data_IF_924293715896
#
_entry.id   IF_924293715896
#
_cell.length_a   1.000
_cell.length_b   1.000
_cell.length_c   1.000
_cell.angle_alpha   90.00
_cell.angle_beta   90.00
_cell.angle_gamma   90.00
#
_symmetry.space_group_name_H-M   'P 1'
#
loop_
_entity.id
_entity.type
_entity.pdbx_description
1 polymer ?
#
# COMPACT_ATOMS: atom_id res chain seq x y z
N UNK A 1 23.59 -28.74 6.27
CA UNK A 1 22.37 -29.32 6.19
C UNK A 1 22.20 -30.05 4.95
N UNK A 2 21.51 -31.11 4.75
CA UNK A 2 21.11 -31.91 3.76
C UNK A 2 19.80 -31.74 3.20
N UNK A 3 19.41 -31.96 2.28
CA UNK A 3 17.81 -31.18 1.84
C UNK A 3 17.80 -32.38 1.12
N UNK A 4 16.45 -33.17 1.38
CA UNK A 4 15.71 -34.12 0.50
C UNK A 4 15.73 -33.51 -1.05
N UNK A 5 15.71 -33.83 -2.05
CA UNK A 5 14.96 -33.66 -3.41
C UNK A 5 13.46 -33.85 -2.97
N UNK A 6 12.42 -32.56 -3.78
CA UNK A 6 11.08 -33.02 -3.58
C UNK A 6 10.72 -34.26 -4.77
N UNK A 7 11.48 -34.43 -5.67
CA UNK A 7 10.66 -35.65 -7.08
C UNK A 7 11.27 -36.77 -5.93
N UNK A 8 12.37 -36.83 -6.20
CA UNK A 8 13.04 -38.64 -6.14
C UNK A 8 13.25 -38.89 -4.39
N UNK A 9 13.61 -37.85 -3.49
CA UNK A 9 13.99 -38.01 -2.42
C UNK A 9 15.39 -38.31 -1.57
N UNK A 10 16.09 -38.06 -3.28
CA UNK A 10 17.97 -38.43 -3.33
C UNK A 10 18.26 -37.02 -2.53
N UNK A 11 19.44 -37.43 -1.81
CA UNK A 11 19.99 -36.31 -0.50
C UNK A 11 20.71 -35.04 -1.45
N UNK A 12 20.81 -33.84 -1.43
CA UNK A 12 21.50 -33.01 -1.81
C UNK A 12 22.44 -31.96 -1.04
N UNK A 13 23.35 -31.73 -1.48
CA UNK A 13 24.09 -30.80 -1.00
C UNK A 13 24.10 -29.75 -1.47
N UNK A 14 23.44 -28.47 -0.82
CA UNK A 14 23.58 -27.26 -1.52
C UNK A 14 24.74 -26.58 -1.52
N UNK A 15 25.24 -25.72 -2.67
CA UNK A 15 26.30 -25.00 -2.38
C UNK A 15 26.06 -23.63 -1.15
N UNK A 16 26.84 -23.51 -0.69
CA UNK A 16 27.04 -21.91 0.42
C UNK A 16 25.70 -21.16 -0.12
N UNK A 17 25.15 -20.43 -0.16
CA UNK A 17 24.16 -19.23 -0.44
C UNK A 17 22.88 -19.40 -1.30
N UNK A 18 23.21 -21.00 -2.22
CA UNK A 18 22.52 -20.79 -3.09
C UNK A 18 20.92 -21.35 -3.00
N UNK A 19 19.84 -20.13 -2.93
CA UNK A 19 18.51 -20.40 -3.17
C UNK A 19 17.69 -21.77 -3.73
N UNK A 20 18.28 -22.34 -4.96
CA UNK A 20 18.08 -23.36 -6.01
C UNK A 20 19.29 -24.62 -5.65
N UNK A 21 19.03 -25.78 -6.05
CA UNK A 21 19.89 -26.68 -6.38
C UNK A 21 18.70 -27.58 -7.14
N UNK A 22 19.56 -27.99 -8.39
CA UNK A 22 19.31 -29.02 -9.58
C UNK A 22 20.22 -30.46 -8.92
N UNK A 23 19.06 -31.43 -8.99
CA UNK A 23 19.02 -33.05 -8.22
C UNK A 23 19.86 -33.22 -9.35
N UNK A 24 21.33 -34.26 -9.00
CA UNK A 24 21.46 -34.94 -9.98
C UNK A 24 21.43 -35.80 -10.30
N UNK A 25 20.26 -36.69 -9.63
CA UNK A 25 19.73 -38.09 -10.08
C UNK A 25 18.71 -37.58 -11.03
N UNK A 26 17.37 -36.96 -10.65
CA UNK A 26 16.51 -37.12 -11.56
C UNK A 26 15.80 -35.43 -12.32
N UNK A 27 17.54 -34.36 -12.30
CA UNK A 27 17.24 -32.94 -12.82
C UNK A 27 16.42 -32.19 -12.43
N UNK A 28 15.89 -32.36 -11.87
CA UNK A 28 14.49 -31.18 -10.58
C UNK A 28 14.90 -30.39 -10.57
N UNK A 29 14.87 -29.55 -10.40
CA UNK A 29 15.10 -27.94 -9.78
C UNK A 29 14.49 -28.04 -8.08
N UNK A 30 15.29 -27.97 -7.22
CA UNK A 30 14.54 -27.38 -5.61
C UNK A 30 15.09 -26.21 -5.18
N UNK A 31 13.90 -25.64 -4.66
CA UNK A 31 13.92 -24.42 -4.25
C UNK A 31 14.40 -24.93 -2.89
N UNK A 32 15.22 -24.26 -1.75
CA UNK A 32 15.44 -24.13 -1.17
C UNK A 32 15.00 -22.96 -0.06
N UNK A 33 14.01 -23.51 0.73
CA UNK A 33 13.13 -22.90 1.99
C UNK A 33 14.07 -22.43 3.07
N UNK A 34 14.75 -21.13 2.86
CA UNK A 34 15.60 -20.51 3.84
C UNK A 34 14.56 -19.55 5.35
N UNK A 35 14.31 -20.59 5.96
CA UNK A 35 14.00 -19.78 7.19
C UNK A 35 13.90 -18.28 7.69
N UNK A 36 12.59 -17.40 7.27
CA UNK A 36 13.07 -16.57 7.21
C UNK A 36 13.94 -15.75 8.45
N UNK A 37 14.82 -14.87 8.50
CA UNK A 37 15.39 -14.62 9.93
C UNK A 37 14.80 -14.60 10.96
N UNK A 38 14.74 -14.69 12.47
CA UNK A 38 13.99 -14.56 13.37
C UNK A 38 13.60 -12.91 13.62
N UNK A 39 12.26 -12.27 13.56
CA UNK A 39 11.85 -11.00 13.32
C UNK A 39 12.75 -10.58 14.73
N UNK A 40 13.72 -9.40 14.28
CA UNK A 40 13.75 -8.62 15.20
C UNK A 40 13.49 -8.23 16.89
N UNK A 41 14.13 -9.00 17.85
CA UNK A 41 13.20 -8.83 18.66
C UNK A 41 13.36 -7.29 19.02
N UNK A 42 12.47 -6.32 19.26
CA UNK A 42 11.98 -5.58 19.82
C UNK A 42 12.66 -5.23 21.42
N UNK A 43 13.30 -5.10 21.73
CA UNK A 43 14.07 -4.72 23.23
C UNK A 43 13.38 -3.52 23.63
N UNK A 44 12.19 -3.48 24.14
CA UNK A 44 11.77 -2.48 24.66
C UNK A 44 12.06 -2.17 25.78
N UNK A 45 13.01 -1.28 26.38
CA UNK A 45 14.09 -0.75 27.36
C UNK A 45 12.79 -0.05 28.38
N UNK A 46 12.06 -0.50 29.22
CA UNK A 46 11.98 0.49 30.15
C UNK A 46 12.49 1.22 30.76
N UNK A 47 12.55 2.51 30.26
CA UNK A 47 13.09 3.44 31.16
C UNK A 47 12.20 3.80 32.18
N UNK A 48 12.23 3.37 33.78
CA UNK A 48 12.05 3.80 34.89
C UNK A 48 11.70 5.49 35.14
N UNK A 49 11.05 6.10 34.78
CA UNK A 49 10.26 7.25 35.97
C UNK A 49 10.49 8.40 34.72
N UNK A 50 10.10 8.27 33.70
CA UNK A 50 9.18 9.80 32.98
C UNK A 50 7.59 10.06 33.32
N UNK A 51 8.12 10.97 34.49
CA UNK A 51 6.80 11.57 34.81
C UNK A 51 6.23 12.50 33.95
N UNK A 52 5.15 12.01 32.65
CA UNK A 52 4.58 13.08 32.05
C UNK A 52 3.89 14.04 32.46
N UNK A 53 3.99 15.09 32.64
CA UNK A 53 3.32 15.80 32.38
C UNK A 53 2.64 17.06 31.32
N UNK A 54 1.26 17.14 31.85
CA UNK A 54 0.62 17.91 30.72
C UNK A 54 1.14 18.98 29.84
N UNK A 55 1.04 18.84 28.70
CA UNK A 55 1.46 19.81 27.47
C UNK A 55 0.36 21.21 27.79
N UNK A 56 1.59 21.98 28.29
CA UNK A 56 0.88 23.76 28.27
C UNK A 56 1.14 23.77 27.08
N UNK A 57 0.10 24.75 26.22
CA UNK A 57 0.16 25.10 24.32
C UNK A 57 0.46 26.09 24.52
N UNK A 58 2.46 26.44 24.78
CA UNK A 58 2.73 27.73 24.32
C UNK A 58 3.88 27.85 22.74
N UNK A 59 2.95 27.57 21.88
CA UNK A 59 3.86 27.65 20.67
C UNK A 59 4.41 29.57 20.39
N UNK A 60 5.74 28.93 20.81
CA UNK A 60 7.13 29.99 20.65
C UNK A 60 7.98 29.55 19.11
N UNK A 61 7.68 30.02 18.31
CA UNK A 61 8.51 29.86 16.92
C UNK A 61 9.67 30.11 18.07
N UNK A 62 10.64 28.95 17.38
CA UNK A 62 12.38 29.06 17.46
C UNK A 62 12.52 28.73 16.35
N UNK A 63 13.13 29.75 15.86
CA UNK A 63 14.32 29.85 14.39
C UNK A 63 15.78 28.48 14.94
N UNK A 64 15.73 27.82 13.67
CA UNK A 64 16.59 26.80 13.39
C UNK A 64 17.51 27.54 13.26
N UNK A 65 18.92 27.39 14.16
CA UNK A 65 20.20 27.85 13.61
C UNK A 65 20.78 26.48 13.02
N UNK A 66 20.87 26.71 11.58
CA UNK A 66 21.95 26.01 10.86
C UNK A 66 23.70 26.20 11.87
N UNK A 67 24.30 25.59 12.34
CA UNK A 67 25.50 25.52 12.08
C UNK A 67 26.05 23.95 12.36
N UNK A 68 26.79 23.37 11.01
CA UNK A 68 27.92 24.21 10.62
C UNK A 68 29.21 23.55 10.97
N UNK A 69 30.06 22.40 10.04
CA UNK A 69 31.03 21.67 10.08
C UNK A 69 31.35 20.81 9.15
N UNK A 70 31.87 20.59 8.10
CA UNK A 70 33.17 21.10 7.94
C UNK A 70 34.03 20.25 6.88
N UNK A 71 34.32 21.04 6.20
CA UNK A 71 35.80 19.78 5.16
C UNK A 71 35.59 18.72 5.18
N UNK A 72 35.15 18.09 3.74
CA UNK A 72 36.60 17.12 2.80
C UNK A 72 36.75 17.83 1.35
N UNK A 73 37.03 18.54 0.71
CA UNK A 73 37.99 18.24 -0.52
C UNK A 73 37.56 18.49 -1.90
N UNK A 74 38.15 19.10 -2.10
CA UNK A 74 38.00 19.51 -3.66
C UNK A 74 38.96 19.23 -4.39
N UNK A 75 38.41 18.04 -5.57
CA UNK A 75 39.44 18.08 -6.83
C UNK A 75 38.41 18.01 -7.67
N UNK A 76 38.86 18.92 -9.22
CA UNK A 76 39.04 19.00 -10.59
C UNK A 76 37.24 19.32 -11.23
N UNK A 77 37.60 20.75 -11.01
CA UNK A 77 36.72 21.27 -12.26
C UNK A 77 37.41 21.04 -13.40
N UNK A 78 37.11 20.24 -13.91
CA UNK A 78 37.61 19.80 -15.37
C UNK A 78 36.69 18.77 -16.61
N UNK A 79 35.56 18.66 -15.93
CA UNK A 79 34.14 17.95 -16.67
C UNK A 79 33.13 18.84 -16.71
N UNK A 80 32.82 20.01 -16.60
CA UNK A 80 31.31 20.79 -16.78
C UNK A 80 31.31 21.77 -17.43
N UNK A 81 32.08 21.82 -18.86
CA UNK A 81 31.79 22.44 -19.46
C UNK A 81 31.41 21.88 -21.05
N UNK A 82 31.28 20.88 -20.87
CA UNK A 82 30.88 20.12 -22.25
C UNK A 82 29.66 18.72 -22.43
N UNK A 83 28.72 19.24 -21.28
CA UNK A 83 27.37 18.54 -21.25
C UNK A 83 26.54 19.38 -21.15
N UNK A 84 26.43 20.95 -21.97
CA UNK A 84 25.06 21.68 -21.85
C UNK A 84 24.60 21.57 -23.59
N UNK A 85 25.13 20.64 -24.34
CA UNK A 85 24.46 20.58 -25.45
C UNK A 85 23.87 19.39 -26.16
N UNK A 86 23.80 18.26 -25.21
CA UNK A 86 23.84 16.58 -25.90
C UNK A 86 22.37 15.90 -25.21
N UNK A 87 21.96 16.42 -24.69
CA UNK A 87 20.75 15.75 -23.71
C UNK A 87 19.25 16.40 -24.15
N UNK A 88 18.48 17.10 -25.00
CA UNK A 88 17.58 17.35 -25.32
C UNK A 88 16.86 16.10 -25.75
N UNK A 89 16.57 15.12 -24.85
CA UNK A 89 14.97 13.96 -25.27
C UNK A 89 15.02 13.37 -23.61
N UNK A 90 13.93 13.44 -23.39
CA UNK A 90 13.57 12.73 -22.05
C UNK A 90 13.73 13.05 -20.58
N UNK A 91 13.23 13.44 -19.86
CA UNK A 91 12.69 13.43 -18.52
C UNK A 91 12.00 14.74 -18.00
N UNK A 92 10.58 14.86 -18.12
CA UNK A 92 10.01 15.91 -17.23
C UNK A 92 9.88 15.73 -16.06
N UNK A 93 9.70 15.48 -15.20
CA UNK A 93 9.20 16.39 -13.79
C UNK A 93 8.46 15.23 -12.88
N UNK A 94 9.00 14.50 -11.89
CA UNK A 94 8.26 14.10 -10.78
C UNK A 94 8.95 14.55 -10.05
N UNK A 95 8.85 15.63 -8.74
CA UNK A 95 8.92 15.65 -7.64
C UNK A 95 8.44 17.09 -6.55
N UNK A 96 7.41 17.54 -7.24
CA UNK A 96 6.86 18.25 -6.13
C UNK A 96 5.09 18.26 -5.80
N UNK A 97 4.81 17.38 -5.08
CA UNK A 97 3.62 17.48 -4.75
C UNK A 97 2.84 18.56 -4.56
N UNK A 98 2.20 19.22 -5.67
CA UNK A 98 0.44 19.40 -5.26
C UNK A 98 -0.27 20.14 -6.44
N UNK A 99 -0.65 18.33 -6.82
CA UNK A 99 -1.75 18.09 -7.60
C UNK A 99 -2.62 19.17 -6.95
N UNK A 100 -2.99 20.20 -7.56
CA UNK A 100 -4.59 21.06 -7.59
C UNK A 100 -5.14 20.81 -8.48
N UNK A 101 -6.57 20.14 -7.38
CA UNK A 101 -7.55 19.55 -8.86
C UNK A 101 -7.79 20.76 -9.81
N UNK A 102 -7.69 20.92 -10.97
CA UNK A 102 -7.93 21.47 -12.10
C UNK A 102 -9.15 21.30 -12.49
N UNK A 103 -10.14 21.83 -11.98
CA UNK A 103 -11.88 21.33 -12.57
C UNK A 103 -11.96 20.83 -13.90
N UNK A 104 -11.85 19.71 -14.12
CA UNK A 104 -12.15 18.82 -15.43
C UNK A 104 -11.00 17.88 -15.65
N UNK A 105 -9.67 17.76 -15.48
CA UNK A 105 -9.00 16.81 -14.87
C UNK A 105 -9.15 15.42 -14.12
N UNK A 106 -10.00 15.22 -14.02
CA UNK A 106 -10.38 13.85 -13.68
C UNK A 106 -9.53 12.35 -13.64
N UNK A 107 -9.50 11.69 -12.36
CA UNK A 107 -8.89 10.46 -13.04
C UNK A 107 -8.81 9.63 -14.00
N UNK A 108 -7.89 9.13 -14.51
CA UNK A 108 -8.61 8.43 -16.17
C UNK A 108 -7.84 7.07 -15.78
N UNK A 109 -7.37 6.97 -14.28
CA UNK A 109 -6.85 5.36 -14.03
C UNK A 109 -5.91 4.92 -14.76
N UNK A 110 -5.17 5.54 -15.04
CA UNK A 110 -3.44 5.50 -15.91
C UNK A 110 -2.46 5.14 -14.89
N UNK A 111 -2.86 5.91 -13.56
CA UNK A 111 -1.90 5.66 -12.45
C UNK A 111 -2.70 5.68 -11.07
N UNK A 112 -1.63 5.50 -10.33
CA UNK A 112 -2.46 5.57 -8.99
C UNK A 112 -3.11 6.66 -8.48
N UNK A 113 -4.52 6.76 -8.24
CA UNK A 113 -4.63 7.69 -7.47
C UNK A 113 -4.97 8.06 -5.67
N UNK A 114 -4.18 8.95 -5.60
CA UNK A 114 -3.45 9.16 -4.24
C UNK A 114 -4.43 10.70 -3.52
N UNK A 115 -4.84 10.39 -2.53
CA UNK A 115 -5.42 11.77 -2.00
C UNK A 115 -4.69 11.74 -0.71
N UNK A 116 -4.33 12.43 0.03
CA UNK A 116 -3.80 13.27 1.12
C UNK A 116 -4.15 14.42 1.50
N UNK A 117 -3.66 14.89 3.37
CA UNK A 117 -3.98 15.48 3.78
C UNK A 117 -5.43 16.27 4.26
N UNK A 118 -6.25 17.12 3.34
CA UNK A 118 -7.60 17.50 3.70
C UNK A 118 -8.07 17.85 2.16
N UNK A 119 -7.63 16.97 1.09
CA UNK A 119 -8.04 17.28 -0.06
C UNK A 119 -9.68 16.33 -0.77
N UNK A 120 -9.92 16.29 -1.35
CA UNK A 120 -11.37 15.78 -2.54
C UNK A 120 -11.06 15.55 -3.57
N UNK A 121 -11.33 14.15 -3.85
CA UNK A 121 -11.00 13.62 -5.28
C UNK A 121 -12.15 12.77 -5.46
N UNK A 122 -12.49 13.31 -7.11
CA UNK A 122 -13.77 12.24 -8.00
C UNK A 122 -13.32 12.01 -8.95
N UNK A 123 -13.90 10.41 -9.36
CA UNK A 123 -13.77 9.81 -10.45
C UNK A 123 -15.22 9.23 -10.68
N UNK A 124 -15.40 9.57 -12.41
CA UNK A 124 -17.03 8.87 -12.68
C UNK A 124 -16.61 8.08 -14.21
N UNK A 125 -17.27 7.18 -14.10
CA UNK A 125 -17.02 6.07 -15.16
C UNK A 125 -15.50 6.02 -15.56
N UNK A 126 -14.38 5.35 -14.86
CA UNK A 126 -13.22 5.05 -14.89
C UNK A 126 -12.88 3.79 -14.76
N UNK A 127 -12.60 2.95 -15.82
CA UNK A 127 -11.88 1.52 -15.92
C UNK A 127 -10.34 1.60 -15.86
N UNK A 128 -10.04 1.12 -14.69
CA UNK A 128 -8.41 0.57 -14.47
C UNK A 128 -7.60 -0.49 -13.93
N UNK A 129 -7.18 -0.77 -14.49
CA UNK A 129 -6.30 -2.43 -14.52
C UNK A 129 -4.38 -1.69 -13.91
N UNK A 130 -4.29 -2.42 -13.11
CA UNK A 130 -3.10 -1.89 -12.24
C UNK A 130 -2.47 -3.12 -11.11
N UNK A 131 -1.74 -3.95 -12.19
CA UNK A 131 -1.30 -5.18 -11.26
C UNK A 131 -0.44 -4.94 -10.94
N UNK A 132 0.10 -5.44 -9.69
CA UNK A 132 1.14 -4.90 -8.35
C UNK A 132 1.07 -3.70 -7.94
N UNK A 133 -0.29 -3.30 -7.97
CA UNK A 133 -0.16 -1.64 -7.38
C UNK A 133 -1.69 -1.90 -6.86
N UNK A 134 -1.35 -0.89 -5.86
CA UNK A 134 -2.66 -0.07 -5.18
C UNK A 134 -3.16 0.92 -6.21
N UNK A 135 -4.25 0.83 -6.30
CA UNK A 135 -5.63 1.60 -7.42
C UNK A 135 -5.67 3.24 -6.43
N UNK A 136 -6.22 3.20 -5.27
CA UNK A 136 -6.82 4.02 -5.14
C UNK A 136 -6.20 4.63 -3.29
N UNK A 137 -5.14 5.42 -2.97
CA UNK A 137 -4.97 5.52 -0.90
C UNK A 137 -5.40 6.62 -0.75
N UNK A 138 -6.13 6.46 0.16
CA UNK A 138 -6.62 7.76 0.33
C UNK A 138 -6.09 7.52 2.17
N UNK A 139 -5.64 8.90 2.40
CA UNK A 139 -4.96 9.01 3.36
C UNK A 139 -5.46 10.81 4.16
N UNK A 140 -4.82 10.83 5.45
CA UNK A 140 -5.78 12.09 6.13
C UNK A 140 -6.71 12.49 6.13
N UNK A 141 -7.25 13.46 6.72
CA UNK A 141 -8.74 13.65 6.38
C UNK A 141 -9.03 13.81 5.15
N UNK A 142 -8.64 13.40 3.92
CA UNK A 142 -9.43 13.55 2.59
C UNK A 142 -10.58 12.75 2.36
N UNK A 143 -11.68 13.07 1.21
CA UNK A 143 -12.32 12.21 0.78
C UNK A 143 -12.14 12.33 -0.39
N UNK A 144 -12.71 10.69 -0.79
CA UNK A 144 -12.38 10.31 -2.19
C UNK A 144 -14.21 9.75 -2.69
N UNK A 145 -14.58 10.43 -3.56
CA UNK A 145 -15.56 9.91 -4.46
C UNK A 145 -15.68 8.98 -5.73
N UNK A 146 -15.88 7.69 -5.79
CA UNK A 146 -15.59 7.08 -6.95
C UNK A 146 -17.42 6.16 -6.87
N UNK A 147 -17.33 7.06 -8.49
CA UNK A 147 -19.10 6.55 -9.34
C UNK A 147 -18.35 5.85 -10.43
N UNK A 148 -19.65 4.51 -10.78
CA UNK A 148 -19.45 3.71 -11.72
C UNK A 148 -18.22 3.56 -12.21
N UNK A 149 -16.98 2.73 -11.80
CA UNK A 149 -15.21 2.88 -11.53
C UNK A 149 -15.36 0.78 -11.58
N UNK A 150 -14.90 0.84 -12.73
CA UNK A 150 -14.04 -0.32 -13.15
C UNK A 150 -12.55 -0.79 -12.82
N UNK A 151 -12.79 -0.90 -11.42
CA UNK A 151 -11.10 -1.76 -11.07
C UNK A 151 -10.96 -2.52 -10.63
N UNK A 152 -9.69 -3.03 -11.17
CA UNK A 152 -8.60 -4.37 -10.98
C UNK A 152 -7.12 -3.96 -10.62
N UNK A 153 -6.95 -4.49 -9.40
CA UNK A 153 -5.51 -4.10 -8.85
C UNK A 153 -5.57 -5.47 -8.10
N UNK A 154 -3.97 -5.31 -7.56
CA UNK A 154 -3.87 -6.42 -6.71
C UNK A 154 -4.77 -5.93 -5.10
N UNK A 155 -4.22 -4.59 -4.90
CA UNK A 155 -5.60 -3.99 -3.69
C UNK A 155 -5.47 -2.75 -3.74
N UNK A 156 -7.09 -2.75 -4.26
CA UNK A 156 -7.99 -1.79 -5.02
C UNK A 156 -8.11 -0.55 -3.95
N UNK A 157 -8.40 -0.68 -2.97
CA UNK A 157 -8.26 0.35 -1.86
C UNK A 157 -7.19 -0.06 -0.58
N UNK A 158 -6.76 1.40 -0.08
CA UNK A 158 -6.69 1.58 0.86
C UNK A 158 -6.93 3.10 1.55
N UNK A 159 -7.70 2.86 3.02
CA UNK A 159 -8.31 3.99 3.71
C UNK A 159 -7.59 3.77 5.26
N UNK A 160 -6.81 5.26 5.40
CA UNK A 160 -6.17 5.55 6.34
C UNK A 160 -6.44 6.76 7.28
N UNK A 161 -6.11 7.43 8.30
CA UNK A 161 -5.72 8.64 8.64
C UNK A 161 -7.33 9.87 8.65
N UNK A 162 -8.00 8.83 9.04
CA UNK A 162 -9.49 9.83 9.10
C UNK A 162 -9.94 10.10 7.64
N UNK A 163 -9.31 9.28 6.87
CA UNK A 163 -10.06 9.72 5.29
C UNK A 163 -11.41 8.98 5.21
N UNK A 164 -12.02 9.56 4.18
CA UNK A 164 -13.50 8.94 3.98
C UNK A 164 -13.60 8.59 2.29
N UNK A 165 -13.99 7.23 1.79
CA UNK A 165 -14.08 7.15 0.61
C UNK A 165 -15.01 6.63 0.38
N UNK A 166 -16.22 6.87 -0.80
CA UNK A 166 -17.23 6.43 -0.64
C UNK A 166 -17.15 6.14 -2.82
N UNK A 167 -17.78 4.50 -2.44
CA UNK A 167 -17.95 4.28 -4.04
C UNK A 167 -19.36 3.36 -4.36
N UNK A 168 -19.24 4.13 -5.06
CA UNK A 168 -20.94 4.42 -5.77
C UNK A 168 -21.00 3.60 -7.28
N UNK A 169 -22.16 2.01 -7.63
CA UNK A 169 -22.67 1.90 -8.84
C UNK A 169 -21.05 1.34 -9.18
N UNK A 170 -20.30 0.95 -8.45
CA UNK A 170 -18.84 0.25 -9.29
C UNK A 170 -18.50 -1.28 -8.91
N UNK A 171 -17.06 -1.73 -9.84
CA UNK A 171 -17.25 -2.79 -9.56
C UNK A 171 -15.64 -3.07 -9.14
N UNK A 172 -14.45 -3.35 -7.68
CA UNK A 172 -13.67 -3.72 -7.41
C UNK A 172 -12.95 -5.35 -7.58
N UNK A 173 -12.22 -5.29 -8.16
CA UNK A 173 -11.50 -6.67 -8.07
C UNK A 173 -9.96 -6.53 -7.74
N UNK A 174 -9.67 -7.41 -6.33
CA UNK A 174 -8.97 -7.33 -6.01
C UNK A 174 -8.51 -8.77 -5.58
N UNK A 175 -6.53 -8.88 -5.22
CA UNK A 175 -5.91 -10.24 -5.02
C UNK A 175 -5.71 -9.61 -3.47
N UNK A 176 -5.34 -8.77 -2.87
CA UNK A 176 -5.20 -8.86 -1.52
C UNK A 176 -6.57 -8.08 -1.06
N UNK A 177 -6.68 -8.06 0.34
CA UNK A 177 -7.56 -7.39 0.92
C UNK A 177 -7.61 -6.34 0.79
N UNK A 178 -9.09 -5.38 0.95
CA UNK A 178 -9.19 -4.05 1.02
C UNK A 178 -8.50 -3.46 2.81
N UNK A 179 -8.05 -2.73 2.95
CA UNK A 179 -7.55 -2.30 3.74
C UNK A 179 -8.31 -0.98 4.24
N UNK A 180 -8.44 -0.99 5.40
CA UNK A 180 -9.57 0.46 6.64
C UNK A 180 -9.28 0.26 8.12
N UNK A 181 -7.76 1.37 8.22
CA UNK A 181 -7.26 1.20 9.22
C UNK A 181 -7.18 2.81 9.70
N UNK A 182 -6.40 3.20 10.90
CA UNK A 182 -6.36 4.60 11.23
C UNK A 182 -7.47 5.43 11.56
N UNK A 183 -8.66 5.02 11.92
CA UNK A 183 -9.95 5.68 11.68
C UNK A 183 -10.61 6.20 10.28
N UNK A 184 -9.94 5.28 9.65
CA UNK A 184 -10.57 5.37 7.74
C UNK A 184 -12.34 4.52 7.70
N UNK A 185 -12.84 5.25 7.22
CA UNK A 185 -14.35 5.01 6.84
C UNK A 185 -14.39 4.93 4.99
N UNK A 186 -14.66 3.53 4.93
CA UNK A 186 -15.19 3.30 3.21
C UNK A 186 -16.79 2.88 3.74
N UNK A 187 -17.59 3.76 2.57
CA UNK A 187 -18.70 3.75 2.03
C UNK A 187 -18.44 2.88 1.16
N UNK A 188 -19.57 1.68 0.24
CA UNK A 188 -19.94 1.03 -0.58
C UNK A 188 -21.29 1.54 -0.74
N UNK A 189 -21.71 1.59 -2.07
CA UNK A 189 -23.20 1.30 -2.29
C UNK A 189 -23.67 1.11 -3.67
N UNK A 190 -24.32 -0.07 -3.43
CA UNK A 190 -24.64 -0.83 -4.69
C UNK A 190 -23.02 -1.63 -5.29
N UNK A 191 -22.23 -1.99 -4.71
CA UNK A 191 -20.92 -1.78 -5.76
C UNK A 191 -21.01 -3.28 -5.32
N UNK A 192 -19.61 -3.74 -6.34
CA UNK A 192 -19.68 -5.17 -6.30
C UNK A 192 -18.08 -5.32 -5.82
N UNK A 193 -17.66 -5.96 -4.95
CA UNK A 193 -16.40 -6.36 -4.41
C UNK A 193 -16.04 -7.80 -5.13
N UNK A 194 -15.30 -8.17 -5.86
CA UNK A 194 -14.69 -9.42 -5.58
C UNK A 194 -13.10 -9.79 -5.37
N UNK A 195 -12.78 -10.48 -4.03
CA UNK A 195 -11.64 -10.66 -3.62
C UNK A 195 -11.28 -11.96 -4.35
N UNK A 196 -9.92 -12.54 -4.40
CA UNK A 196 -9.26 -13.55 -4.33
C UNK A 196 -9.00 -14.20 -3.12
N UNK A 197 -9.83 -13.41 -2.40
CA UNK A 197 -9.13 -13.81 -0.18
C UNK A 197 -10.28 -13.40 0.36
N UNK A 198 -9.67 -12.94 1.63
CA UNK A 198 -10.60 -12.06 2.48
C UNK A 198 -10.67 -10.79 1.71
N UNK A 199 -12.12 -10.20 1.72
CA UNK A 199 -12.75 -9.24 1.45
C UNK A 199 -11.67 -7.65 1.59
N UNK A 200 -11.66 -7.71 3.18
CA UNK A 200 -11.17 -6.46 4.11
C UNK A 200 -10.19 -6.85 5.39
N UNK A 201 -9.12 -5.83 4.68
CA UNK A 201 -8.49 -5.89 6.62
C UNK A 201 -8.93 -4.81 6.93
N UNK A 202 -9.47 -4.79 8.15
CA UNK A 202 -9.84 -4.25 9.21
C UNK A 202 -8.42 -3.44 10.76
N UNK A 203 -8.06 -2.65 10.32
CA UNK A 203 -7.36 -2.20 11.39
C UNK A 203 -8.18 -1.53 12.51
N UNK A 204 -6.84 -0.48 13.36
CA UNK A 204 -7.40 0.50 14.05
C UNK A 204 -8.67 1.50 13.75
N UNK A 205 -9.78 1.40 14.75
CA UNK A 205 -10.88 2.06 14.26
C UNK A 205 -11.32 2.35 12.96
N UNK A 206 -10.44 1.32 11.68
CA UNK A 206 -11.60 1.18 10.32
C UNK A 206 -12.77 0.96 10.16
N UNK A 207 -13.99 1.12 9.63
CA UNK A 207 -14.87 1.55 9.64
C UNK A 207 -15.46 1.37 7.73
N UNK A 208 -16.57 0.14 7.93
CA UNK A 208 -16.78 -0.57 6.41
C UNK A 208 -18.58 -0.23 6.75
N UNK A 209 -18.91 0.44 6.14
CA UNK A 209 -20.39 0.84 5.91
C UNK A 209 -21.15 0.31 4.11
N UNK A 210 -21.36 -0.77 4.15
CA UNK A 210 -21.32 -1.33 2.70
C UNK A 210 -23.62 -1.27 2.42
N UNK A 211 -23.69 -1.30 1.96
CA UNK A 211 -25.33 -0.66 1.15
C UNK A 211 -25.63 -1.26 0.21
N UNK A 212 -26.49 -2.85 0.05
CA UNK A 212 -26.79 -2.93 -1.25
C UNK A 212 -25.40 -3.58 -2.39
N UNK A 213 -25.67 -4.28 -3.16
CA UNK A 213 -24.57 -4.96 -4.03
C UNK A 213 -23.54 -6.02 -3.43
N UNK A 214 -23.03 -6.34 -3.73
CA UNK A 214 -22.38 -7.72 -3.61
C UNK A 214 -20.85 -8.05 -3.02
N UNK A 215 -20.53 -8.78 -1.99
CA UNK A 215 -19.49 -8.83 -1.68
C UNK A 215 -18.51 -10.50 -2.20
N UNK A 216 -17.81 -10.39 -3.05
CA UNK A 216 -17.21 -11.70 -3.39
C UNK A 216 -15.83 -12.19 -2.88
N UNK A 217 -15.95 -13.63 -2.21
CA UNK A 217 -14.49 -13.61 -1.08
C UNK A 217 -14.31 -15.09 -0.95
N UNK A 218 -12.66 -15.18 -1.06
CA UNK A 218 -12.37 -16.47 -0.35
C UNK A 218 -12.05 -16.82 0.85
N UNK A 219 -12.64 -17.80 1.43
CA UNK A 219 -12.39 -17.79 3.04
C UNK A 219 -13.02 -16.92 4.06
N UNK A 220 -12.61 -16.14 4.30
CA UNK A 220 -13.65 -15.40 5.38
C UNK A 220 -13.62 -13.79 4.88
N UNK A 221 -15.05 -13.17 4.84
CA UNK A 221 -15.27 -11.75 4.22
C UNK A 221 -14.46 -11.04 4.77
N UNK A 222 -13.41 -11.02 5.77
CA UNK A 222 -12.68 -10.19 6.35
C UNK A 222 -11.70 -10.33 7.67
N UNK A 223 -10.46 -9.69 7.64
CA UNK A 223 -9.70 -9.93 8.59
C UNK A 223 -9.47 -9.31 9.60
N UNK A 224 -9.08 -9.28 10.83
CA UNK A 224 -8.80 -8.42 12.14
C UNK A 224 -9.98 -7.98 13.33
N UNK A 225 -10.07 -6.79 13.61
CA UNK A 225 -10.63 -6.62 15.14
C UNK A 225 -11.32 -5.56 14.54
N UNK A 226 -12.67 -5.92 13.73
CA UNK A 226 -13.14 -4.66 13.86
C UNK A 226 -13.96 -3.69 14.56
N UNK A 227 -13.85 -1.95 14.98
CA UNK A 227 -14.55 -1.68 15.64
C UNK A 227 -15.93 -1.65 15.12
N UNK A 228 -16.15 -1.61 13.83
CA UNK A 228 -17.52 -1.63 13.06
C UNK A 228 -17.09 -2.80 11.58
N UNK A 229 -17.94 -3.12 10.89
CA UNK A 229 -18.37 -3.66 10.21
C UNK A 229 -19.79 -3.91 9.70
N UNK A 230 -20.32 -3.50 8.79
CA UNK A 230 -21.94 -3.21 8.85
C UNK A 230 -22.06 -3.48 7.34
N UNK A 231 -22.37 -4.46 7.03
CA UNK A 231 -23.26 -4.65 5.75
C UNK A 231 -24.48 -4.72 5.70
N UNK A 232 -25.61 -3.62 5.19
CA UNK A 232 -26.79 -3.53 5.17
C UNK A 232 -27.48 -4.15 3.73
N UNK A 233 -27.93 -4.41 3.52
CA UNK A 233 -28.78 -5.42 2.09
C UNK A 233 -27.54 -5.74 1.28
N UNK A 234 -26.60 -5.62 1.59
CA UNK A 234 -24.88 -6.23 1.07
C UNK A 234 -25.36 -7.95 1.36
N UNK A 235 -25.03 -8.78 0.00
CA UNK A 235 -24.68 -10.13 -0.12
C UNK A 235 -23.25 -10.39 -0.17
N UNK A 236 -23.40 -11.16 1.06
CA UNK A 236 -22.12 -11.72 1.19
C UNK A 236 -22.05 -13.26 0.66
N UNK A 237 -20.92 -13.47 -0.49
CA UNK A 237 -20.95 -14.46 -1.42
C UNK A 237 -19.75 -15.04 -1.18
N UNK A 238 -19.37 -16.59 -0.67
CA UNK A 238 -18.23 -17.31 -0.90
C UNK A 238 -18.10 -17.21 -1.97
N UNK A 239 -16.40 -17.58 -2.36
CA UNK A 239 -15.92 -18.33 -3.92
C UNK A 239 -15.56 -19.42 -3.38
N UNK A 240 -15.61 -20.56 -4.30
CA UNK A 240 -14.95 -22.01 -4.16
C UNK A 240 -13.67 -21.77 -5.34
#
# INVERSE_FOLDING_TARGET
>A
MTVACSKCGAPLEPPPGADSVRCQYCGTLTTIERAAPPPPQVVIVHAPGASFGAPSHDVAAAAVKTSGCGALMSVAIAGFVMLVVGVAVIVPLVSTGVVGSVPGLGWDGSAPLVCSGNGHESASGVTAQMPGEVAVEAGGNCQVELEGVDLDADQVLTVGGNAHVTVRDGTLRTREPIRVDGNGHLELRNTIVISDGPAFELGANGRVDARGGQIQYVGQPYIGRPNRFEARTTQLVPRN
#
